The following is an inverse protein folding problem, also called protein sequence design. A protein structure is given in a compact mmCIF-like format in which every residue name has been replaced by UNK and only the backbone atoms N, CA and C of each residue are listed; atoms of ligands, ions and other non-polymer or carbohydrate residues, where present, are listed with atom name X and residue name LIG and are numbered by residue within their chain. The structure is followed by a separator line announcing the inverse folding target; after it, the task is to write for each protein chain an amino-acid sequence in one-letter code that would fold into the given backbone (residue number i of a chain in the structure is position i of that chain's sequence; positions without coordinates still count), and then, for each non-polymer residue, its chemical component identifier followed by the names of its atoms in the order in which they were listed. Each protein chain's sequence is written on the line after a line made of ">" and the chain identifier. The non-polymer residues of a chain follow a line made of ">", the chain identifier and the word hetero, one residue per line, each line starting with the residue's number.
data_IF_703292281421
#
_entry.id   IF_703292281421
#
_cell.length_a   1.000
_cell.length_b   1.000
_cell.length_c   1.000
_cell.angle_alpha   90.00
_cell.angle_beta   90.00
_cell.angle_gamma   90.00
#
_symmetry.space_group_name_H-M   'P 1'
#
loop_
_entity.id
_entity.type
_entity.pdbx_description
1 polymer ?
#
# COMPACT_ATOMS: atom_id res chain seq x y z
N UNK A 1 -13.24 15.74 -10.55
CA UNK A 1 -11.89 16.57 -10.94
C UNK A 1 -10.90 15.40 -10.75
N UNK A 2 -9.67 15.94 -10.92
CA UNK A 2 -8.38 15.36 -10.83
C UNK A 2 -7.15 16.00 -10.45
N UNK A 3 -6.27 15.57 -9.69
CA UNK A 3 -5.19 16.52 -9.84
C UNK A 3 -4.25 16.28 -11.05
N UNK A 4 -4.35 17.91 -11.52
CA UNK A 4 -3.27 17.84 -12.56
C UNK A 4 -2.12 17.17 -12.78
N UNK A 5 -1.04 17.59 -11.93
CA UNK A 5 0.06 16.92 -11.53
C UNK A 5 0.24 15.69 -11.80
N UNK A 6 -0.89 14.89 -11.28
CA UNK A 6 -0.71 13.45 -11.52
C UNK A 6 -1.59 13.00 -13.12
N UNK A 7 -1.55 13.52 -13.99
CA UNK A 7 -2.12 13.28 -15.56
C UNK A 7 -1.13 12.14 -15.85
N UNK A 8 -1.70 10.98 -16.09
CA UNK A 8 -1.09 10.18 -16.71
C UNK A 8 0.15 9.50 -16.00
N UNK A 9 0.30 9.84 -14.79
CA UNK A 9 1.07 9.01 -13.67
C UNK A 9 0.97 7.29 -13.65
N UNK A 10 1.88 6.87 -13.35
CA UNK A 10 1.77 5.57 -13.84
C UNK A 10 2.48 4.58 -12.96
N UNK A 11 3.51 5.21 -11.83
CA UNK A 11 3.86 4.84 -10.86
C UNK A 11 2.93 4.56 -9.40
N UNK A 12 3.37 3.89 -8.30
CA UNK A 12 2.40 3.56 -7.37
C UNK A 12 2.07 4.76 -6.76
N UNK A 13 1.24 5.29 -5.88
CA UNK A 13 0.95 6.30 -4.66
C UNK A 13 0.59 5.41 -3.49
N UNK A 14 1.67 6.09 -2.44
CA UNK A 14 0.93 5.87 -1.63
C UNK A 14 0.39 6.52 -0.66
N UNK A 15 -0.60 6.24 0.42
CA UNK A 15 -1.57 6.66 0.89
C UNK A 15 -1.72 6.81 2.54
N UNK A 16 -1.27 7.67 3.06
CA UNK A 16 -0.70 8.08 4.06
C UNK A 16 -1.35 9.18 5.17
N UNK A 17 -1.84 9.16 6.38
CA UNK A 17 -2.29 9.59 7.29
C UNK A 17 -1.71 11.10 8.22
N UNK A 18 -2.47 11.53 8.56
CA UNK A 18 -1.56 12.67 9.12
C UNK A 18 -1.33 12.58 10.91
N UNK A 19 -0.90 11.40 11.05
CA UNK A 19 -0.70 11.22 12.24
C UNK A 19 0.74 10.00 11.84
N UNK A 20 0.83 9.89 10.64
CA UNK A 20 1.98 8.96 10.08
C UNK A 20 3.37 9.48 10.24
N UNK A 21 4.47 8.40 10.73
CA UNK A 21 5.60 9.03 10.79
C UNK A 21 6.45 7.56 10.20
N UNK A 22 6.90 8.44 8.61
CA UNK A 22 8.10 7.69 8.05
C UNK A 22 9.42 7.67 8.48
N UNK A 23 10.22 6.34 8.16
CA UNK A 23 11.44 6.22 8.66
C UNK A 23 12.43 7.00 7.35
N UNK A 24 13.64 7.15 7.62
CA UNK A 24 14.94 7.88 6.97
C UNK A 24 14.87 6.99 5.30
N UNK A 25 14.65 6.18 5.61
CA UNK A 25 14.73 5.00 4.17
C UNK A 25 13.16 4.52 3.56
N UNK A 26 12.07 5.18 4.39
CA UNK A 26 11.02 4.96 3.91
C UNK A 26 11.11 4.34 1.94
N UNK A 27 10.96 5.63 1.61
CA UNK A 27 11.41 5.33 -0.22
C UNK A 27 11.86 4.54 -0.48
N UNK A 28 13.80 3.98 0.19
CA UNK A 28 14.09 3.00 -0.14
C UNK A 28 13.40 2.03 -0.01
N UNK A 29 12.92 1.48 1.41
CA UNK A 29 12.35 0.02 1.09
C UNK A 29 10.52 0.18 0.64
N UNK A 30 9.98 0.73 0.42
CA UNK A 30 8.98 0.81 -0.48
C UNK A 30 9.42 0.47 -2.07
N UNK A 31 10.26 1.41 -2.34
CA UNK A 31 10.80 0.49 -3.92
C UNK A 31 11.25 -0.77 -3.83
N UNK A 32 11.20 -1.47 -3.03
CA UNK A 32 11.77 -2.86 -2.76
C UNK A 32 10.77 -3.82 -2.85
N UNK A 33 9.75 -3.40 -2.13
CA UNK A 33 8.33 -3.87 -1.68
C UNK A 33 7.55 -4.05 -2.82
N UNK A 34 7.84 -2.41 -4.09
CA UNK A 34 6.68 -2.69 -5.20
C UNK A 34 7.35 -3.47 -6.02
N UNK A 35 8.76 -3.55 -6.07
CA UNK A 35 9.27 -4.55 -7.04
C UNK A 35 9.51 -6.27 -6.70
N UNK A 36 8.98 -6.61 -5.26
CA UNK A 36 9.18 -7.43 -4.87
C UNK A 36 7.06 -8.23 -4.81
N UNK A 37 6.46 -6.96 -5.13
CA UNK A 37 4.98 -7.60 -5.23
C UNK A 37 4.93 -7.90 -7.01
N UNK A 38 5.46 -6.83 -7.89
CA UNK A 38 5.16 -7.20 -9.19
C UNK A 38 6.18 -8.34 -9.89
N UNK A 39 7.08 -8.51 -8.78
CA UNK A 39 7.78 -10.01 -9.16
C UNK A 39 7.35 -11.82 -8.59
N UNK A 40 6.49 -11.49 -7.80
CA UNK A 40 6.04 -12.46 -6.59
C UNK A 40 4.43 -12.87 -6.54
N UNK A 41 4.01 -11.21 -6.84
CA UNK A 41 2.16 -11.54 -6.16
C UNK A 41 1.57 -10.78 -7.38
N UNK A 42 1.83 -10.64 -8.35
CA UNK A 42 0.93 -10.08 -9.74
C UNK A 42 -0.45 -9.37 -8.72
N UNK A 43 -1.46 -10.36 -8.26
CA UNK A 43 -2.50 -10.10 -7.45
C UNK A 43 -2.58 -9.31 -6.09
N UNK A 44 -1.11 -9.05 -5.56
CA UNK A 44 -1.44 -8.21 -4.31
C UNK A 44 -1.89 -7.19 -4.67
N UNK A 45 -2.90 -6.48 -3.86
CA UNK A 45 -3.76 -5.24 -3.89
C UNK A 45 -2.44 -4.17 -4.03
N UNK A 46 -1.62 -4.35 -3.16
CA UNK A 46 -0.80 -2.93 -2.73
C UNK A 46 0.84 -3.47 -1.79
N UNK A 47 1.43 -3.09 -1.31
CA UNK A 47 2.34 -2.94 -0.71
C UNK A 47 2.19 -1.87 1.17
N UNK A 48 2.81 -2.14 1.97
CA UNK A 48 2.84 -1.26 3.01
C UNK A 48 4.27 -1.61 3.21
N UNK A 49 5.32 -0.43 4.24
CA UNK A 49 5.89 -0.23 4.91
C UNK A 49 5.37 -0.21 6.82
N UNK A 50 5.85 -1.76 7.44
CA UNK A 50 5.48 -1.51 8.57
C UNK A 50 6.34 -2.12 9.49
N UNK A 51 6.45 -2.59 10.70
CA UNK A 51 7.40 -3.34 11.61
C UNK A 51 6.86 -4.62 11.77
N UNK A 52 8.25 -5.07 10.78
CA UNK A 52 7.93 -6.39 11.28
C UNK A 52 6.82 -6.92 10.46
N UNK A 53 5.61 -8.64 10.68
CA UNK A 53 4.92 -8.60 10.12
C UNK A 53 3.65 -8.34 10.88
N UNK A 54 3.51 -7.46 11.75
CA UNK A 54 2.36 -7.36 12.46
C UNK A 54 2.66 -7.83 14.51
N UNK A 55 3.73 -9.10 14.22
CA UNK A 55 4.51 -9.77 15.48
C UNK A 55 5.47 -8.22 16.10
N UNK A 56 5.24 -7.83 17.37
CA UNK A 56 6.12 -6.89 17.49
C UNK A 56 7.25 -8.09 18.45
N UNK A 57 6.99 -9.31 18.55
CA UNK A 57 7.94 -10.29 19.31
C UNK A 57 8.94 -10.32 17.55
N UNK A 58 8.64 -10.50 16.96
CA UNK A 58 9.15 -10.69 15.78
C UNK A 58 10.83 -10.15 15.60
N UNK A 59 11.45 -11.08 15.59
CA UNK A 59 12.92 -10.75 15.94
C UNK A 59 13.62 -10.10 14.63
N UNK A 60 12.97 -10.00 13.04
CA UNK A 60 13.47 -9.57 11.83
C UNK A 60 12.79 -8.91 11.61
N UNK A 61 13.02 -7.68 11.48
CA UNK A 61 12.10 -6.49 11.23
C UNK A 61 12.22 -6.07 9.81
N UNK A 62 13.09 -6.86 9.19
CA UNK A 62 13.34 -6.71 7.80
C UNK A 62 13.22 -7.32 6.79
N UNK A 63 11.85 -8.62 7.40
CA UNK A 63 11.23 -9.60 6.69
C UNK A 63 9.87 -9.04 6.40
N UNK A 64 9.74 -9.68 5.06
CA UNK A 64 8.62 -9.23 4.23
C UNK A 64 7.85 -10.23 4.56
N UNK A 65 6.30 -10.08 4.57
CA UNK A 65 5.16 -11.13 4.65
C UNK A 65 4.32 -10.39 3.00
N UNK A 66 3.20 -11.40 3.32
CA UNK A 66 2.07 -11.19 2.50
C UNK A 66 0.81 -11.28 3.37
N UNK A 67 -0.37 -10.54 3.24
CA UNK A 67 -1.15 -10.24 4.41
C UNK A 67 -2.65 -10.71 3.23
N UNK A 68 -3.64 -11.13 4.21
CA UNK A 68 -4.66 -11.16 3.53
C UNK A 68 -5.59 -10.09 3.63
N UNK A 69 -5.26 -9.32 4.90
CA UNK A 69 -5.93 -8.25 5.62
C UNK A 69 -5.27 -6.64 4.71
N UNK A 70 -6.04 -5.89 4.26
CA UNK A 70 -6.03 -4.58 4.14
C UNK A 70 -5.17 -3.92 5.01
N UNK A 71 -4.21 -3.22 5.45
CA UNK A 71 -3.05 -2.82 5.75
C UNK A 71 -3.24 -1.23 6.18
N UNK A 72 -3.86 -0.30 6.72
CA UNK A 72 -4.32 1.05 6.25
C UNK A 72 -3.41 1.79 6.79
N UNK A 73 -2.10 1.36 7.55
CA UNK A 73 -0.97 2.32 7.36
C UNK A 73 0.21 2.27 6.55
N UNK A 74 -0.04 3.65 5.54
CA UNK A 74 1.01 3.81 4.36
C UNK A 74 0.75 3.13 3.21
N UNK A 75 -0.54 2.49 3.17
CA UNK A 75 -0.41 1.55 1.76
C UNK A 75 -0.22 1.99 0.30
N UNK A 76 0.69 1.86 -0.46
CA UNK A 76 1.15 1.94 -1.81
C UNK A 76 0.12 1.17 -2.89
N UNK A 77 -0.14 1.75 -3.78
CA UNK A 77 -1.00 0.92 -4.85
C UNK A 77 -0.91 1.56 -6.33
N UNK A 78 -1.27 0.82 -7.01
CA UNK A 78 -0.60 1.00 -8.38
C UNK A 78 -1.97 1.80 -9.34
N UNK A 79 -1.87 2.43 -10.83
CA UNK A 79 -3.18 2.44 -11.02
C UNK A 79 -3.84 1.58 -11.38
N UNK A 80 -3.78 0.34 -11.81
CA UNK A 80 -4.49 -0.46 -11.98
C UNK A 80 -5.59 -1.40 -10.88
N UNK A 81 -4.83 -1.30 -9.71
CA UNK A 81 -5.69 -1.31 -8.83
C UNK A 81 -7.02 -0.01 -8.16
N UNK A 82 -6.05 1.03 -8.53
CA UNK A 82 -7.21 2.27 -8.30
C UNK A 82 -8.03 2.46 -8.95
N UNK A 83 -8.06 1.96 -10.40
CA UNK A 83 -9.25 2.01 -11.04
C UNK A 83 -10.77 0.56 -11.23
N UNK A 84 -9.68 -0.46 -10.69
CA UNK A 84 -10.57 -1.31 -9.97
C UNK A 84 -11.07 -0.64 -8.84
N UNK A 85 -10.70 -0.04 -7.80
CA UNK A 85 -11.26 0.48 -6.48
C UNK A 85 -12.19 1.34 -7.34
N UNK A 86 -12.55 2.36 -7.89
CA UNK A 86 -13.16 2.90 -8.76
C UNK A 86 -14.43 2.13 -9.12
N UNK A 87 -13.94 1.20 -10.22
CA UNK A 87 -14.92 0.52 -10.58
C UNK A 87 -16.07 -0.56 -10.19
N UNK A 88 -15.70 -0.35 -8.32
CA UNK A 88 -16.04 -1.52 -7.77
C UNK A 88 -17.28 -1.02 -7.08
N UNK A 89 -18.21 -1.57 -6.28
CA UNK A 89 -19.14 -0.94 -5.16
C UNK A 89 -19.04 -0.66 -3.90
N UNK A 90 -17.92 -0.21 -3.67
CA UNK A 90 -16.66 0.69 -2.74
C UNK A 90 -17.55 1.55 -1.98
N UNK A 91 -18.21 2.15 -2.52
CA UNK A 91 -19.30 3.24 -1.79
C UNK A 91 -20.38 3.18 -1.19
N UNK A 92 -20.89 1.45 -1.82
CA UNK A 92 -22.09 0.83 -0.89
C UNK A 92 -21.93 -0.29 0.27
N UNK A 93 -20.42 0.59 0.74
CA UNK A 93 -20.01 -0.44 2.44
C UNK A 93 -20.61 0.85 3.06
N UNK A 94 -21.13 -0.30 4.70
CA UNK A 94 -20.90 1.04 5.61
C UNK A 94 -20.05 0.81 6.48
N UNK A 95 -19.06 0.56 6.41
CA UNK A 95 -18.13 0.28 7.55
C UNK A 95 -16.95 1.48 7.18
N UNK A 96 -15.61 1.39 8.17
CA UNK A 96 -14.30 2.12 7.39
C UNK A 96 -13.69 1.85 6.17
N UNK A 97 -13.40 2.66 5.16
CA UNK A 97 -12.40 2.21 4.42
C UNK A 97 -11.49 1.19 3.73
N UNK A 98 -10.97 0.75 5.41
CA UNK A 98 -10.01 -0.47 5.46
C UNK A 98 -10.42 -1.66 5.81
N UNK A 99 -11.63 -1.61 6.49
CA UNK A 99 -12.84 -2.63 7.11
C UNK A 99 -13.28 -3.71 5.76
#
# INVERSE_FOLDING_TARGET
>A
GGVRELAGHQGYLALLEEDHLVTQDYMRVMRVLQAKKDASCPDCWGVCVRWACADPADPDPAKICASHSVINTGIALDRAVYEQIKGSDFHSFADGWDW
#
